data_IF_993138372694
#
_entry.id   IF_993138372694
#
_cell.length_a   1.000
_cell.length_b   1.000
_cell.length_c   1.000
_cell.angle_alpha   90.00
_cell.angle_beta   90.00
_cell.angle_gamma   90.00
#
_symmetry.space_group_name_H-M   'P 1'
#
loop_
_entity.id
_entity.type
_entity.pdbx_description
1 polymer ?
#
# COMPACT_ATOMS: atom_id res chain seq x y z
N UNK A 1 -4.14 -26.64 18.71
CA UNK A 1 -4.52 -25.37 17.74
C UNK A 1 -3.04 -24.91 17.96
N UNK A 2 -1.82 -25.04 16.73
CA UNK A 2 -0.24 -23.89 16.73
C UNK A 2 -1.11 -22.92 17.13
N UNK A 3 -0.08 -22.02 18.01
CA UNK A 3 -0.06 -20.70 18.72
C UNK A 3 1.09 -19.89 18.34
N UNK A 4 0.66 -18.96 17.12
CA UNK A 4 1.64 -18.36 16.16
C UNK A 4 1.10 -17.03 16.02
N UNK A 5 2.56 -16.13 15.45
CA UNK A 5 1.73 -14.48 15.84
C UNK A 5 3.02 -13.83 15.07
N UNK A 6 2.82 -12.56 15.42
CA UNK A 6 4.17 -11.41 14.91
C UNK A 6 4.98 -11.08 16.32
N UNK A 7 5.88 -10.99 16.44
CA UNK A 7 7.27 -10.35 18.02
C UNK A 7 7.31 -8.95 16.95
N UNK A 8 7.14 -7.99 17.86
CA UNK A 8 7.71 -6.55 17.50
C UNK A 8 7.71 -5.94 18.78
N UNK A 9 8.58 -4.17 19.24
CA UNK A 9 8.08 -3.54 20.02
C UNK A 9 6.99 -3.25 19.71
N UNK A 10 6.16 -2.67 18.83
CA UNK A 10 5.23 -1.72 18.33
C UNK A 10 4.83 -2.39 16.85
N UNK A 11 3.61 -2.34 16.87
CA UNK A 11 2.89 -3.60 15.87
C UNK A 11 1.76 -2.84 14.92
N UNK A 12 1.34 -1.75 15.66
CA UNK A 12 0.18 -0.75 15.16
C UNK A 12 -0.49 -1.41 13.54
N UNK A 13 -0.76 -1.43 12.40
CA UNK A 13 -1.88 -1.42 11.55
C UNK A 13 -0.91 -2.14 10.79
N UNK A 14 -0.78 -4.03 11.28
CA UNK A 14 0.11 -5.16 10.38
C UNK A 14 -1.09 -6.10 10.17
N UNK A 15 -0.71 -5.90 8.64
CA UNK A 15 -2.00 -6.94 7.57
C UNK A 15 -1.08 -8.53 7.80
N UNK A 16 -0.55 -8.65 8.55
CA UNK A 16 0.20 -10.19 8.85
C UNK A 16 -1.13 -10.84 9.23
N UNK A 17 -1.63 -10.80 10.35
CA UNK A 17 -2.87 -11.39 10.63
C UNK A 17 -3.93 -11.60 9.70
N UNK A 18 -4.55 -10.63 9.04
CA UNK A 18 -4.87 -11.44 7.81
C UNK A 18 -4.34 -12.14 6.78
N UNK A 19 -3.22 -11.78 6.36
CA UNK A 19 -2.14 -12.69 4.98
C UNK A 19 -2.43 -14.56 6.23
N UNK A 20 -1.95 -14.50 7.30
CA UNK A 20 -1.91 -15.59 7.72
C UNK A 20 -2.93 -16.77 8.02
N UNK A 21 -4.09 -15.94 8.18
CA UNK A 21 -5.34 -16.32 8.16
C UNK A 21 -5.99 -17.12 6.82
N UNK A 22 -5.61 -16.63 5.58
CA UNK A 22 -6.17 -17.24 4.30
C UNK A 22 -4.79 -17.90 4.31
N UNK A 23 -3.70 -18.28 4.77
CA UNK A 23 -2.72 -19.43 4.67
C UNK A 23 -2.59 -20.59 5.33
N UNK A 24 -3.25 -20.67 6.56
CA UNK A 24 -3.72 -21.50 7.29
C UNK A 24 -4.32 -21.90 8.60
N UNK A 25 -4.40 -22.99 9.25
CA UNK A 25 -5.54 -23.05 10.31
C UNK A 25 -4.76 -23.23 11.56
N UNK A 26 -4.41 -21.97 11.89
CA UNK A 26 -3.37 -21.72 13.25
C UNK A 26 -4.19 -20.32 13.80
N UNK A 27 -4.48 -20.08 15.08
CA UNK A 27 -4.45 -18.45 15.97
C UNK A 27 -3.06 -17.60 15.59
N UNK A 28 -3.05 -16.67 14.98
CA UNK A 28 -2.31 -16.01 14.80
C UNK A 28 -2.49 -14.69 15.31
N UNK A 29 -1.55 -14.22 16.39
CA UNK A 29 -1.88 -12.87 16.93
C UNK A 29 -0.52 -11.64 17.04
N UNK A 30 -0.81 -10.57 17.32
CA UNK A 30 0.08 -9.51 17.50
C UNK A 30 1.03 -9.68 19.19
N UNK A 31 2.43 -9.71 18.77
CA UNK A 31 2.71 -10.06 20.29
C UNK A 31 3.58 -8.22 20.22
N UNK A 32 3.34 -7.48 21.15
CA UNK A 32 4.02 -6.54 21.42
C UNK A 32 4.87 -6.68 22.78
N UNK A 33 6.09 -6.57 22.42
CA UNK A 33 7.15 -7.19 23.59
C UNK A 33 8.27 -6.02 24.16
N UNK A 34 8.39 -5.59 24.87
CA UNK A 34 9.55 -4.81 25.33
C UNK A 34 10.28 -5.31 25.22
N UNK A 35 12.27 -4.60 24.83
CA UNK A 35 13.18 -4.95 25.09
C UNK A 35 13.55 -5.94 26.04
N UNK A 36 13.18 -5.33 27.27
CA UNK A 36 13.47 -5.65 28.74
C UNK A 36 12.84 -7.00 28.90
N UNK A 37 11.35 -7.52 28.20
CA UNK A 37 10.51 -8.79 28.08
C UNK A 37 11.14 -9.64 27.58
N UNK A 38 11.73 -9.58 26.02
CA UNK A 38 11.84 -10.39 25.27
C UNK A 38 12.86 -11.85 25.37
N UNK A 39 13.47 -12.00 26.99
CA UNK A 39 13.71 -12.92 27.07
C UNK A 39 12.77 -14.03 27.84
N UNK A 40 11.93 -13.23 28.31
CA UNK A 40 11.15 -14.02 29.28
C UNK A 40 10.14 -14.33 28.33
N UNK A 41 9.79 -13.68 27.44
CA UNK A 41 9.06 -13.95 26.21
C UNK A 41 8.87 -15.60 25.46
N UNK A 42 10.44 -15.00 24.85
CA UNK A 42 10.70 -16.05 24.15
C UNK A 42 10.95 -17.74 24.96
N UNK A 43 11.33 -17.41 26.08
CA UNK A 43 11.04 -18.79 27.12
C UNK A 43 9.90 -19.22 27.27
N UNK A 44 8.51 -18.29 27.12
CA UNK A 44 7.38 -19.11 27.78
C UNK A 44 6.98 -19.76 26.58
N UNK A 45 5.76 -20.39 27.25
CA UNK A 45 5.00 -21.21 25.92
C UNK A 45 3.73 -20.52 25.38
N UNK A 46 3.78 -19.35 25.29
CA UNK A 46 2.86 -18.48 24.51
C UNK A 46 2.52 -18.52 23.09
N UNK A 47 3.46 -19.37 22.46
CA UNK A 47 3.92 -19.38 20.93
C UNK A 47 4.77 -20.62 20.55
N UNK A 48 4.00 -20.95 19.17
CA UNK A 48 4.46 -22.30 18.49
C UNK A 48 5.23 -21.93 17.61
N UNK A 49 5.32 -20.71 16.70
CA UNK A 49 5.88 -20.12 15.63
C UNK A 49 5.23 -18.18 15.73
N UNK A 50 6.55 -17.91 15.83
CA UNK A 50 6.63 -16.26 15.31
C UNK A 50 7.38 -16.00 14.16
N UNK A 51 6.59 -15.02 13.57
CA UNK A 51 6.78 -13.80 12.72
C UNK A 51 7.90 -12.97 13.67
N UNK A 52 9.01 -12.43 13.13
CA UNK A 52 9.78 -11.20 13.91
C UNK A 52 10.24 -10.30 12.97
N UNK A 53 9.44 -9.16 13.73
CA UNK A 53 9.94 -8.05 13.06
C UNK A 53 10.87 -6.79 13.84
N UNK A 54 10.74 -5.78 13.62
CA UNK A 54 11.76 -4.90 14.10
C UNK A 54 11.29 -4.37 15.44
N UNK A 55 12.59 -4.22 16.13
CA UNK A 55 13.49 -4.37 16.56
C UNK A 55 14.59 -5.95 16.35
N UNK A 56 14.03 -6.72 16.49
CA UNK A 56 14.48 -8.40 16.97
C UNK A 56 14.95 -9.18 15.77
N UNK A 57 14.92 -8.77 14.97
CA UNK A 57 15.45 -10.08 14.02
C UNK A 57 16.61 -10.37 14.09
N UNK A 58 17.54 -9.28 14.71
CA UNK A 58 18.68 -9.66 14.92
C UNK A 58 19.38 -10.18 16.67
N UNK A 59 18.70 -9.62 17.31
CA UNK A 59 18.32 -10.13 19.02
C UNK A 59 18.38 -11.52 19.31
N UNK A 60 16.88 -11.75 18.28
CA UNK A 60 16.30 -13.84 18.67
C UNK A 60 17.90 -14.40 18.11
N UNK A 61 18.57 -14.10 17.27
CA UNK A 61 19.35 -15.25 16.73
C UNK A 61 19.81 -15.91 17.83
N UNK A 62 20.96 -15.56 18.75
CA UNK A 62 21.52 -16.18 19.65
C UNK A 62 20.39 -16.96 20.03
N UNK A 63 19.26 -17.26 20.04
CA UNK A 63 18.09 -18.32 20.96
C UNK A 63 18.06 -19.02 20.14
N UNK A 64 18.16 -19.35 18.57
CA UNK A 64 18.53 -20.26 17.96
C UNK A 64 19.57 -21.48 17.92
N UNK A 65 19.11 -22.87 17.68
CA UNK A 65 20.55 -23.57 17.64
C UNK A 65 20.57 -24.08 16.80
N UNK A 66 19.36 -23.49 15.21
CA UNK A 66 19.93 -23.75 14.28
C UNK A 66 19.41 -22.65 13.31
N UNK A 67 19.86 -22.44 12.34
CA UNK A 67 19.57 -21.09 11.29
C UNK A 67 19.48 -21.62 9.85
N UNK A 68 18.60 -21.08 9.27
CA UNK A 68 18.65 -21.51 7.55
C UNK A 68 19.82 -21.04 7.13
N UNK A 69 20.43 -21.82 5.74
CA UNK A 69 21.45 -20.72 5.30
C UNK A 69 21.02 -19.37 4.97
N UNK A 70 19.53 -19.21 4.71
CA UNK A 70 19.32 -17.52 4.60
C UNK A 70 19.78 -16.74 5.77
N UNK A 71 19.21 -17.08 6.93
CA UNK A 71 19.12 -16.70 8.22
C UNK A 71 20.98 -16.59 8.91
N UNK A 72 21.42 -17.62 8.66
CA UNK A 72 22.50 -17.81 8.76
C UNK A 72 23.84 -16.42 8.07
N UNK A 73 23.67 -16.51 6.90
CA UNK A 73 24.20 -15.55 5.78
C UNK A 73 23.92 -14.05 6.26
N UNK A 74 23.04 -14.01 6.37
CA UNK A 74 22.52 -12.63 6.70
C UNK A 74 22.28 -12.21 8.34
N UNK A 75 22.52 -13.27 9.35
CA UNK A 75 23.04 -12.83 10.59
C UNK A 75 21.15 -12.15 11.14
N UNK A 76 20.40 -12.24 10.10
CA UNK A 76 19.03 -11.76 10.89
C UNK A 76 17.89 -12.67 10.86
N UNK A 77 16.87 -13.32 11.46
CA UNK A 77 15.85 -14.33 11.47
C UNK A 77 14.64 -13.37 11.60
N UNK A 78 13.55 -13.50 10.98
CA UNK A 78 12.48 -13.50 10.66
C UNK A 78 11.03 -13.98 11.52
N UNK A 79 11.29 -15.31 11.04
CA UNK A 79 10.57 -16.66 11.53
C UNK A 79 11.21 -17.51 12.29
N UNK A 80 10.78 -17.63 13.74
CA UNK A 80 11.24 -18.82 14.41
C UNK A 80 10.22 -19.90 15.06
N UNK A 81 10.77 -21.53 14.69
CA UNK A 81 9.92 -22.31 14.75
C UNK A 81 10.31 -23.21 16.06
N UNK A 82 9.52 -23.19 17.23
CA UNK A 82 9.69 -23.88 18.42
C UNK A 82 9.57 -25.62 17.88
N UNK A 83 10.85 -26.19 18.15
CA UNK A 83 10.37 -27.63 17.79
C UNK A 83 10.15 -28.29 19.44
N UNK A 84 9.85 -29.75 18.77
CA UNK A 84 9.12 -30.30 19.76
C UNK A 84 9.98 -30.93 20.84
N UNK A 85 11.57 -30.52 20.76
CA UNK A 85 12.34 -30.66 22.17
C UNK A 85 12.48 -29.32 22.55
N UNK A 86 11.53 -28.22 22.17
CA UNK A 86 11.76 -27.16 22.83
C UNK A 86 12.67 -25.92 22.16
N UNK A 87 13.68 -26.45 21.68
CA UNK A 87 14.68 -26.02 20.59
C UNK A 87 13.71 -24.91 19.80
N UNK A 88 15.48 -23.99 19.39
CA UNK A 88 14.53 -23.05 18.22
C UNK A 88 15.20 -23.08 16.88
N UNK A 89 14.50 -23.23 15.96
CA UNK A 89 15.01 -22.49 14.84
C UNK A 89 14.32 -21.28 13.96
N UNK A 90 15.76 -21.08 13.27
CA UNK A 90 15.83 -19.44 12.60
C UNK A 90 15.60 -19.91 11.59
N UNK A 91 14.81 -18.62 10.86
CA UNK A 91 14.73 -18.87 9.45
C UNK A 91 14.57 -16.95 9.01
N UNK A 92 14.80 -16.76 7.49
CA UNK A 92 14.72 -15.66 6.95
C UNK A 92 14.01 -15.36 5.90
N UNK A 93 12.80 -15.64 5.84
CA UNK A 93 11.66 -15.72 4.87
C UNK A 93 11.41 -14.31 4.08
N UNK A 94 12.23 -13.27 4.57
CA UNK A 94 12.23 -11.80 3.52
C UNK A 94 12.87 -12.56 2.19
N UNK A 95 13.74 -12.88 2.54
CA UNK A 95 14.82 -13.39 1.12
C UNK A 95 13.94 -13.87 0.08
N UNK A 96 13.20 -14.81 0.57
CA UNK A 96 12.36 -15.58 -0.20
C UNK A 96 11.47 -14.80 -1.01
N UNK A 97 10.54 -13.86 -0.20
CA UNK A 97 9.40 -12.74 -0.34
C UNK A 97 10.38 -11.49 -1.26
N UNK A 98 10.66 -10.97 -1.07
CA UNK A 98 12.06 -9.93 -1.69
C UNK A 98 12.17 -10.83 -3.49
N UNK A 99 12.67 -11.82 -3.56
CA UNK A 99 12.84 -12.59 -4.49
C UNK A 99 11.33 -13.03 -5.87
N UNK A 100 10.51 -13.41 -5.01
CA UNK A 100 9.47 -13.37 -5.12
C UNK A 100 8.90 -12.46 -6.31
N UNK A 101 8.85 -11.33 -4.87
CA UNK A 101 8.47 -9.99 -5.47
C UNK A 101 8.95 -9.76 -7.03
N UNK A 102 10.28 -9.79 -7.35
CA UNK A 102 11.16 -9.55 -8.16
C UNK A 102 10.62 -10.53 -9.44
N UNK A 103 10.66 -11.77 -8.92
CA UNK A 103 10.30 -12.93 -10.51
C UNK A 103 9.07 -12.55 -10.55
N UNK A 104 7.78 -12.01 -9.81
CA UNK A 104 6.67 -11.44 -10.05
C UNK A 104 6.22 -10.13 -10.97
N UNK A 105 7.38 -9.18 -10.70
CA UNK A 105 7.31 -8.02 -11.20
C UNK A 105 7.90 -8.10 -12.93
N UNK A 106 8.34 -9.23 -13.41
CA UNK A 106 9.30 -9.08 -14.54
C UNK A 106 10.29 -8.09 -14.55
N UNK A 107 11.07 -7.67 -13.70
CA UNK A 107 12.18 -6.60 -13.52
C UNK A 107 13.43 -8.08 -13.31
N UNK A 108 14.23 -7.58 -14.42
CA UNK A 108 15.32 -8.62 -14.56
C UNK A 108 16.54 -7.62 -13.96
N UNK A 109 16.89 -7.81 -12.83
CA UNK A 109 18.22 -7.07 -12.39
C UNK A 109 19.44 -7.98 -12.84
N UNK A 110 19.83 -9.07 -13.29
CA UNK A 110 20.97 -9.30 -13.55
C UNK A 110 22.23 -8.68 -14.54
N UNK A 111 23.04 -8.00 -14.62
CA UNK A 111 24.28 -7.73 -14.85
C UNK A 111 24.13 -5.79 -14.98
N UNK A 112 22.66 -5.74 -14.07
CA UNK A 112 22.40 -4.29 -13.93
C UNK A 112 23.11 -3.21 -12.88
N UNK A 113 23.10 -2.40 -12.74
CA UNK A 113 23.49 -1.52 -11.51
C UNK A 113 22.16 -1.38 -10.69
N UNK A 114 21.64 -1.78 -9.18
CA UNK A 114 20.92 -1.06 -8.66
C UNK A 114 21.53 -0.51 -7.37
N UNK A 115 20.56 0.92 -6.80
CA UNK A 115 20.43 1.09 -5.98
C UNK A 115 19.90 0.43 -4.61
N UNK A 116 20.31 0.31 -3.82
CA UNK A 116 19.24 -0.05 -2.55
C UNK A 116 19.55 1.31 -1.59
N UNK A 117 18.08 1.68 -1.27
CA UNK A 117 18.10 3.12 -0.40
C UNK A 117 17.81 2.68 0.89
N UNK A 118 18.33 2.72 1.79
CA UNK A 118 18.59 2.19 3.36
C UNK A 118 19.53 1.58 3.43
N UNK A 119 20.15 1.52 4.64
CA UNK A 119 20.59 0.92 5.38
C UNK A 119 20.18 -0.49 6.66
N UNK A 120 19.21 -0.11 6.71
CA UNK A 120 18.42 -0.75 8.01
C UNK A 120 18.29 -2.66 7.58
N UNK A 121 17.78 -3.09 8.89
CA UNK A 121 17.60 -4.68 8.58
C UNK A 121 17.12 -5.21 7.32
N UNK A 122 16.19 -4.58 6.73
CA UNK A 122 15.30 -5.11 5.44
C UNK A 122 16.70 -4.99 4.02
N UNK A 123 17.34 -4.13 3.94
CA UNK A 123 17.95 -3.71 2.88
C UNK A 123 19.90 -5.25 2.64
N UNK A 124 20.17 -5.21 4.06
CA UNK A 124 20.64 -6.38 4.09
C UNK A 124 20.31 -7.53 3.11
N UNK A 125 19.07 -8.19 3.15
CA UNK A 125 18.25 -9.05 2.34
C UNK A 125 18.03 -8.70 1.03
N UNK A 126 17.91 -7.53 1.19
CA UNK A 126 17.62 -7.26 -0.40
C UNK A 126 18.60 -6.66 -0.99
N UNK A 127 19.71 -6.46 -0.24
CA UNK A 127 20.97 -6.49 -1.18
C UNK A 127 21.33 -7.95 -1.44
N UNK A 128 21.96 -8.56 -0.69
CA UNK A 128 21.67 -10.17 -0.94
C UNK A 128 20.86 -11.00 -2.13
N UNK A 129 19.76 -10.74 -2.19
CA UNK A 129 18.75 -10.95 -3.45
C UNK A 129 18.91 -10.23 -4.63
N UNK A 130 19.43 -8.82 -4.26
CA UNK A 130 19.36 -8.51 -5.70
C UNK A 130 21.22 -8.93 -6.25
N UNK A 131 21.99 -9.23 -5.19
CA UNK A 131 23.23 -9.86 -5.75
C UNK A 131 22.70 -11.44 -6.13
N UNK A 132 22.07 -11.90 -5.44
CA UNK A 132 22.11 -13.12 -5.63
C UNK A 132 20.96 -13.56 -7.56
N UNK A 133 20.64 -12.88 -7.52
CA UNK A 133 20.30 -12.33 -9.20
C UNK A 133 20.79 -11.28 -10.19
N UNK A 134 22.34 -11.42 -9.75
CA UNK A 134 23.49 -11.09 -10.80
C UNK A 134 23.99 -9.75 -10.58
N UNK A 135 22.73 -8.81 -10.06
CA UNK A 135 22.93 -7.36 -9.76
C UNK A 135 24.13 -6.96 -9.54
N UNK A 136 24.89 -5.38 -9.69
CA UNK A 136 26.09 -4.81 -9.06
C UNK A 136 24.86 -3.56 -8.24
N UNK A 137 25.56 -3.91 -7.11
CA UNK A 137 24.35 -3.12 -5.61
C UNK A 137 25.08 -2.26 -4.95
N UNK A 138 24.61 -1.13 -5.31
CA UNK A 138 25.06 -0.01 -4.59
C UNK A 138 24.50 0.33 -3.15
N UNK A 139 24.60 0.72 -2.05
CA UNK A 139 23.64 0.69 -0.78
C UNK A 139 23.79 2.18 -0.25
N UNK A 140 22.72 2.82 -0.46
CA UNK A 140 22.91 4.93 -0.43
C UNK A 140 22.19 4.93 1.29
N UNK A 141 22.77 5.46 1.64
CA UNK A 141 22.26 5.60 3.36
C UNK A 141 23.27 6.90 3.32
N UNK A 142 22.39 7.54 4.69
CA UNK A 142 22.70 8.74 5.39
C UNK A 142 24.04 8.96 5.90
N UNK A 143 25.02 7.77 6.07
CA UNK A 143 26.24 7.36 6.83
C UNK A 143 27.04 6.51 6.41
N UNK A 144 26.67 5.97 5.55
CA UNK A 144 27.87 5.64 3.78
C UNK A 144 28.91 6.40 3.25
N UNK A 145 29.53 5.34 2.57
CA UNK A 145 30.24 5.92 0.97
C UNK A 145 29.69 6.47 0.59
N UNK A 146 28.95 6.05 -0.05
CA UNK A 146 27.58 7.00 -0.88
C UNK A 146 26.37 7.28 0.07
N UNK A 147 25.81 8.31 -0.88
CA UNK A 147 25.06 9.06 -0.11
C UNK A 147 23.92 9.82 -0.12
N UNK A 148 22.95 10.13 -0.31
CA UNK A 148 22.16 10.94 -1.32
C UNK A 148 21.92 12.08 -1.73
N UNK A 149 23.26 13.08 -1.00
CA UNK A 149 23.76 14.13 -1.47
C UNK A 149 24.60 13.97 -2.51
N UNK A 150 25.30 12.62 -2.67
CA UNK A 150 26.18 12.64 -4.21
C UNK A 150 25.72 11.65 -5.05
N UNK A 151 23.72 11.27 -5.12
CA UNK A 151 23.48 10.71 -6.28
C UNK A 151 23.70 10.67 -7.66
N UNK A 152 24.14 11.70 -8.10
CA UNK A 152 24.72 11.95 -9.08
C UNK A 152 26.04 10.51 -9.67
N UNK A 153 26.56 10.65 -8.80
CA UNK A 153 27.42 9.52 -8.87
C UNK A 153 27.35 8.05 -9.55
N UNK A 154 25.44 8.01 -9.53
CA UNK A 154 24.94 6.99 -9.92
C UNK A 154 23.64 7.39 -10.67
N UNK A 155 23.57 8.29 -11.46
CA UNK A 155 22.83 8.38 -12.44
C UNK A 155 22.47 7.71 -13.56
N UNK A 156 23.45 6.36 -14.04
CA UNK A 156 23.38 5.35 -14.82
C UNK A 156 22.86 4.02 -13.88
N UNK A 157 22.28 4.28 -12.93
CA UNK A 157 21.42 3.41 -11.76
C UNK A 157 20.35 2.79 -13.01
N UNK A 158 19.77 1.30 -13.12
CA UNK A 158 19.35 0.84 -14.05
C UNK A 158 18.22 0.36 -12.84
N UNK A 159 17.84 -0.16 -12.09
CA UNK A 159 17.46 -0.34 -10.23
C UNK A 159 16.98 0.50 -9.21
N UNK A 160 16.54 0.44 -9.05
CA UNK A 160 15.94 1.45 -7.97
C UNK A 160 15.01 0.88 -6.65
N UNK A 161 15.91 0.30 -5.35
CA UNK A 161 14.95 -0.69 -4.32
C UNK A 161 14.69 0.44 -3.23
N UNK A 162 13.87 0.61 -3.00
CA UNK A 162 13.63 1.53 -1.65
C UNK A 162 13.46 0.13 -0.29
N UNK A 163 14.07 0.48 0.57
CA UNK A 163 14.25 -0.44 1.74
C UNK A 163 14.16 0.44 3.22
N UNK A 164 13.76 1.82 3.04
CA UNK A 164 13.58 2.88 3.94
C UNK A 164 11.97 2.73 4.29
N UNK A 165 12.05 3.18 5.33
CA UNK A 165 10.21 3.72 6.00
C UNK A 165 9.71 5.25 5.25
N UNK A 166 10.69 5.88 3.92
CA UNK A 166 10.15 6.86 3.19
C UNK A 166 8.93 6.27 3.08
N UNK A 167 8.01 7.47 2.94
CA UNK A 167 6.49 7.39 1.91
C UNK A 167 5.79 6.06 2.57
N UNK A 168 6.23 5.02 3.59
CA UNK A 168 4.95 4.71 4.57
C UNK A 168 3.74 5.43 5.27
N UNK A 169 2.69 4.72 5.43
CA UNK A 169 1.92 5.20 6.34
C UNK A 169 2.32 5.33 7.91
N UNK A 170 2.28 6.17 8.61
CA UNK A 170 0.93 7.18 8.11
C UNK A 170 1.89 8.47 7.60
N UNK A 171 2.94 8.82 7.01
CA UNK A 171 3.96 9.91 6.58
C UNK A 171 4.18 9.74 5.19
N UNK A 172 2.69 9.35 4.25
CA UNK A 172 2.80 9.56 3.52
C UNK A 172 2.54 10.72 1.88
N UNK A 173 3.29 9.81 1.06
CA UNK A 173 3.50 11.80 0.10
C UNK A 173 4.87 11.38 -0.19
N UNK A 174 6.08 11.45 0.98
CA UNK A 174 7.65 11.61 0.18
C UNK A 174 8.25 10.39 -0.62
N UNK A 175 9.64 10.59 -1.56
CA UNK A 175 9.99 9.61 -2.08
C UNK A 175 11.31 10.24 -1.78
N UNK A 176 11.87 9.02 -1.41
CA UNK A 176 13.30 8.98 -0.73
C UNK A 176 14.42 9.16 -2.08
N UNK A 177 14.07 9.17 -3.41
CA UNK A 177 14.68 9.93 -4.69
C UNK A 177 13.88 10.53 -5.35
N UNK A 178 14.12 11.51 -6.01
CA UNK A 178 13.55 11.13 -7.49
C UNK A 178 13.74 10.74 -8.33
N UNK A 179 12.91 9.99 -9.22
CA UNK A 179 13.50 8.73 -10.18
C UNK A 179 14.02 9.78 -11.67
N UNK A 180 13.47 10.78 -11.96
CA UNK A 180 14.20 11.73 -12.88
C UNK A 180 15.59 11.83 -12.68
N UNK A 181 15.83 11.83 -11.61
CA UNK A 181 17.40 11.91 -11.89
C UNK A 181 18.13 10.57 -11.94
N UNK A 182 17.59 9.52 -12.30
CA UNK A 182 18.12 7.71 -13.18
C UNK A 182 17.18 7.95 -14.49
N UNK A 183 18.35 8.44 -15.90
CA UNK A 183 17.44 8.28 -16.76
C UNK A 183 17.76 6.92 -17.72
N UNK A 184 18.33 6.04 -16.73
CA UNK A 184 18.30 4.80 -17.35
C UNK A 184 17.81 3.81 -16.39
N UNK A 185 16.73 4.37 -15.40
CA UNK A 185 15.88 3.27 -14.52
C UNK A 185 15.20 2.66 -15.53
N UNK A 186 15.02 1.25 -14.94
CA UNK A 186 14.64 0.28 -15.72
C UNK A 186 13.58 -0.39 -15.27
N UNK A 187 13.50 -0.34 -13.89
CA UNK A 187 13.22 -1.16 -12.54
C UNK A 187 12.78 -0.29 -11.33
N UNK A 188 11.44 0.02 -10.47
CA UNK A 188 11.52 0.42 -8.86
C UNK A 188 10.98 -0.92 -8.32
N UNK A 189 11.51 -1.19 -7.33
CA UNK A 189 11.12 -2.08 -6.96
C UNK A 189 11.13 -1.53 -4.86
N UNK A 190 9.59 -1.34 -4.32
CA UNK A 190 9.74 -0.76 -3.17
C UNK A 190 9.07 -1.82 -2.31
N UNK A 191 9.45 -1.86 -1.27
CA UNK A 191 9.46 -3.08 0.13
C UNK A 191 8.27 -2.54 0.67
N UNK A 192 7.98 -1.26 0.86
CA UNK A 192 6.79 -0.54 1.31
C UNK A 192 5.73 -1.19 0.86
N UNK A 193 4.45 -1.62 1.55
CA UNK A 193 2.99 -2.09 1.47
C UNK A 193 2.17 -1.61 1.67
N UNK A 194 2.40 -0.42 2.67
CA UNK A 194 1.07 0.83 2.85
C UNK A 194 1.75 2.01 2.88
N UNK A 195 1.70 3.12 1.67
CA UNK A 195 0.57 3.09 0.88
C UNK A 195 0.48 1.31 0.02
N UNK A 196 -0.27 0.77 -0.21
CA UNK A 196 0.11 0.34 -1.95
C UNK A 196 0.81 0.81 -2.92
N UNK A 197 0.67 2.17 -3.00
CA UNK A 197 1.82 3.26 -4.05
C UNK A 197 2.02 3.97 -3.68
N UNK A 198 3.24 4.02 -2.75
CA UNK A 198 4.17 4.98 -2.51
C UNK A 198 4.38 6.23 -3.54
N UNK A 199 4.66 6.97 -3.09
CA UNK A 199 5.18 8.43 -3.77
C UNK A 199 6.28 8.13 -4.87
N UNK A 200 7.38 7.46 -4.86
CA UNK A 200 8.13 6.37 -5.34
C UNK A 200 7.22 5.65 -6.83
N UNK A 201 6.53 5.11 -6.23
CA UNK A 201 5.83 4.33 -7.29
C UNK A 201 4.62 4.65 -7.74
N UNK A 202 3.90 5.76 -7.69
CA UNK A 202 3.57 6.85 -8.28
C UNK A 202 4.53 8.22 -9.27
N UNK A 203 5.53 7.83 -8.85
CA UNK A 203 6.54 8.52 -9.72
C UNK A 203 7.15 7.66 -10.87
N UNK A 204 7.17 6.37 -10.63
CA UNK A 204 7.13 5.28 -11.26
C UNK A 204 6.28 5.13 -12.68
N UNK A 205 4.96 4.96 -12.29
CA UNK A 205 4.18 5.22 -13.30
C UNK A 205 3.84 6.11 -14.15
N UNK A 206 3.99 7.26 -13.78
CA UNK A 206 4.15 8.34 -14.71
C UNK A 206 5.17 8.38 -15.46
N UNK A 207 6.32 8.09 -15.11
CA UNK A 207 7.85 7.87 -15.89
C UNK A 207 7.37 6.53 -16.64
N UNK A 208 6.23 5.74 -16.80
CA UNK A 208 6.36 4.22 -17.45
C UNK A 208 7.33 3.44 -17.31
N UNK A 209 7.87 3.18 -16.30
CA UNK A 209 8.56 2.40 -15.58
C UNK A 209 8.05 1.48 -14.56
N UNK A 210 8.66 0.21 -15.02
CA UNK A 210 8.27 -1.51 -14.40
C UNK A 210 8.35 -0.73 -12.87
N UNK A 211 7.49 -1.39 -12.30
CA UNK A 211 7.72 -1.55 -10.43
C UNK A 211 6.83 -2.52 -9.71
N UNK A 212 7.12 -2.46 -8.49
CA UNK A 212 6.18 -3.50 -7.78
C UNK A 212 6.60 -3.05 -6.13
N UNK A 213 5.25 -2.70 -5.58
CA UNK A 213 5.00 -2.58 -4.43
C UNK A 213 5.12 -3.92 -3.24
N UNK A 214 5.57 -3.84 -1.99
CA UNK A 214 6.01 -4.69 -0.95
C UNK A 214 5.00 -5.52 -0.67
N UNK A 215 3.48 -5.53 -1.79
CA UNK A 215 2.82 -6.53 -0.96
C UNK A 215 2.96 -8.10 -1.17
N UNK A 216 3.44 -8.28 -2.51
CA UNK A 216 3.40 -9.51 -3.02
C UNK A 216 4.90 -10.18 -2.22
N UNK A 217 5.79 -9.27 -1.38
CA UNK A 217 6.77 -9.70 -0.94
C UNK A 217 6.43 -10.30 1.03
N UNK A 218 5.36 -9.36 1.07
CA UNK A 218 4.74 -9.56 2.47
C UNK A 218 3.72 -10.74 2.27
N UNK A 219 3.32 -11.22 0.76
CA UNK A 219 2.64 -12.34 0.83
C UNK A 219 3.16 -13.76 0.57
N UNK A 220 4.45 -13.49 -0.06
CA UNK A 220 5.05 -15.00 0.07
C UNK A 220 6.22 -14.83 1.40
N UNK A 221 6.77 -14.06 2.02
CA UNK A 221 7.15 -14.49 3.19
C UNK A 221 6.26 -15.22 4.23
N UNK A 222 5.22 -14.78 4.15
CA UNK A 222 4.32 -15.08 5.03
C UNK A 222 3.59 -16.61 4.80
N UNK A 223 3.40 -17.13 3.52
CA UNK A 223 3.39 -18.57 2.73
C UNK A 223 4.61 -19.07 3.51
N UNK A 224 5.86 -19.03 3.52
CA UNK A 224 7.20 -19.40 3.73
C UNK A 224 7.10 -19.30 5.29
N UNK A 225 6.71 -19.01 5.91
CA UNK A 225 6.59 -19.00 7.26
C UNK A 225 5.55 -19.53 7.82
N UNK A 226 4.32 -19.92 7.01
CA UNK A 226 3.33 -20.91 7.55
C UNK A 226 3.69 -22.36 7.31
N UNK A 227 4.25 -22.29 6.14
CA UNK A 227 5.21 -23.96 5.41
C UNK A 227 6.09 -24.09 6.84
N UNK A 228 7.03 -23.08 7.67
CA UNK A 228 7.64 -23.69 8.64
C UNK A 228 6.94 -24.13 9.97
N UNK A 229 5.75 -23.25 10.38
CA UNK A 229 4.90 -23.74 11.31
C UNK A 229 4.21 -24.76 11.15
N UNK A 230 3.59 -25.31 10.27
CA UNK A 230 2.86 -26.62 10.08
C UNK A 230 3.59 -27.62 9.39
N UNK A 231 4.54 -27.30 8.48
CA UNK A 231 5.64 -28.24 8.00
C UNK A 231 4.79 -29.02 7.01
N UNK A 232 3.71 -27.88 6.55
CA UNK A 232 2.68 -28.11 5.33
C UNK A 232 3.38 -27.49 3.99
N UNK A 233 3.67 -28.28 2.83
CA UNK A 233 3.93 -27.43 1.92
C UNK A 233 2.77 -26.74 1.01
N UNK A 234 2.49 -25.46 0.44
CA UNK A 234 1.34 -24.32 0.47
C UNK A 234 1.54 -24.04 -0.95
N UNK A 235 0.58 -24.58 -2.30
CA UNK A 235 1.12 -24.20 -3.57
C UNK A 235 1.35 -23.04 -4.00
N UNK A 236 2.01 -22.45 -5.01
CA UNK A 236 2.49 -21.09 -5.22
C UNK A 236 1.02 -20.03 -5.96
N UNK A 237 -0.08 -20.89 -6.53
CA UNK A 237 -1.14 -20.44 -6.05
C UNK A 237 -1.95 -19.94 -5.60
N UNK A 238 -1.59 -20.14 -4.06
CA UNK A 238 -2.03 -19.83 -2.90
C UNK A 238 -1.45 -18.02 -2.42
N UNK A 239 -0.34 -17.52 -3.21
CA UNK A 239 0.17 -16.68 -3.50
C UNK A 239 -0.94 -15.72 -3.71
N UNK A 240 -0.92 -15.64 -5.71
CA UNK A 240 -1.73 -15.02 -6.24
C UNK A 240 -3.31 -14.86 -5.64
N UNK A 241 -3.77 -15.58 -4.75
CA UNK A 241 -5.09 -15.60 -4.16
C UNK A 241 -5.07 -14.63 -3.24
N UNK A 242 -4.10 -14.76 -1.96
CA UNK A 242 -4.34 -14.18 -1.14
C UNK A 242 -3.46 -12.80 -1.04
N UNK A 243 -3.33 -12.64 -2.22
CA UNK A 243 -2.41 -11.37 -2.71
C UNK A 243 -3.64 -10.26 -3.09
N UNK A 244 -4.56 -11.15 -4.14
CA UNK A 244 -6.03 -10.88 -4.29
C UNK A 244 -6.82 -10.25 -3.69
N UNK A 245 -6.66 -11.27 -2.55
CA UNK A 245 -7.76 -11.42 -1.15
C UNK A 245 -7.53 -9.82 -0.74
N UNK A 246 -6.37 -10.12 -0.16
CA UNK A 246 -6.18 -8.63 0.63
C UNK A 246 -5.65 -7.49 0.08
N UNK A 247 -5.31 -7.53 -1.31
CA UNK A 247 -5.52 -6.26 -2.77
C UNK A 247 -7.34 -5.81 -2.52
N UNK A 248 -7.92 -6.48 -2.49
CA UNK A 248 -9.57 -6.80 -2.78
C UNK A 248 -9.85 -5.86 -1.37
N UNK A 249 -9.58 -6.13 0.18
CA UNK A 249 -10.19 -5.78 1.56
C UNK A 249 -9.62 -4.47 1.73
N UNK A 250 -8.25 -4.28 1.42
CA UNK A 250 -7.27 -2.58 1.43
C UNK A 250 -7.39 -1.83 0.62
N UNK A 251 -7.65 -2.16 -0.60
CA UNK A 251 -7.75 -1.30 -1.79
C UNK A 251 -9.38 -0.06 -1.58
N UNK A 252 -9.11 0.84 -1.47
CA UNK A 252 -10.47 1.93 -1.35
C UNK A 252 -10.91 1.99 -2.50
N UNK A 253 -12.25 2.29 -2.68
CA UNK A 253 -13.21 2.71 -3.75
C UNK A 253 -13.37 4.03 -3.77
N UNK A 254 -12.51 4.66 -4.78
CA UNK A 254 -12.94 6.38 -5.12
C UNK A 254 -13.82 6.68 -6.02
N UNK A 255 -15.15 7.06 -5.52
CA UNK A 255 -15.81 7.49 -6.64
C UNK A 255 -15.96 8.72 -7.24
N UNK A 256 -15.44 9.12 -7.91
CA UNK A 256 -15.49 10.56 -8.77
C UNK A 256 -16.42 10.74 -9.94
N UNK A 257 -16.67 11.85 -10.12
CA UNK A 257 -17.86 12.22 -11.35
C UNK A 257 -18.94 13.51 -11.47
N UNK A 258 -19.63 13.94 -12.18
CA UNK A 258 -20.21 15.64 -12.33
C UNK A 258 -21.22 15.35 -10.52
N UNK A 259 -21.48 16.62 -10.21
CA UNK A 259 -22.28 16.56 -9.43
C UNK A 259 -23.86 16.25 -9.49
N UNK A 260 -24.27 15.64 -9.23
CA UNK A 260 -25.81 14.64 -9.28
C UNK A 260 -25.38 13.52 -10.28
N UNK A 261 -23.94 12.84 -10.47
CA UNK A 261 -23.89 12.03 -10.99
C UNK A 261 -24.19 10.53 -10.41
N UNK A 262 -24.75 10.70 -8.52
CA UNK A 262 -25.15 9.60 -7.88
C UNK A 262 -24.36 8.75 -7.00
N UNK A 263 -23.02 9.43 -6.84
CA UNK A 263 -21.65 8.96 -6.24
C UNK A 263 -21.90 8.58 -4.73
N UNK A 264 -22.96 9.42 -4.13
CA UNK A 264 -23.41 9.02 -2.62
C UNK A 264 -24.33 7.98 -2.43
N UNK A 265 -25.15 7.78 -3.67
CA UNK A 265 -26.25 6.75 -3.49
C UNK A 265 -25.68 5.45 -3.66
N UNK A 266 -24.14 5.44 -4.39
CA UNK A 266 -23.83 4.13 -5.07
C UNK A 266 -22.41 4.17 -3.68
N UNK A 267 -22.12 4.91 -3.32
CA UNK A 267 -21.19 4.80 -2.23
C UNK A 267 -22.14 4.13 -1.03
N UNK A 268 -23.13 4.56 -0.83
CA UNK A 268 -23.94 3.87 0.22
C UNK A 268 -24.66 2.49 0.51
N UNK A 269 -24.99 1.76 -1.35
CA UNK A 269 -25.51 0.86 -1.89
C UNK A 269 -23.56 -0.04 -2.13
N UNK A 270 -22.61 0.47 -2.45
CA UNK A 270 -21.44 -0.28 -1.93
C UNK A 270 -21.43 -0.68 -0.72
N UNK A 271 -21.49 0.27 -0.14
CA UNK A 271 -21.05 0.26 1.94
C UNK A 271 -21.99 -0.98 2.35
N UNK A 272 -23.01 -0.95 2.20
CA UNK A 272 -23.96 -2.31 2.36
C UNK A 272 -23.44 -3.53 1.97
N UNK A 273 -23.21 -3.76 0.63
CA UNK A 273 -22.72 -4.56 -0.28
C UNK A 273 -21.29 -5.43 0.24
N UNK A 274 -20.81 -4.62 0.20
CA UNK A 274 -19.50 -5.13 0.81
C UNK A 274 -18.86 -5.01 2.40
N UNK A 275 -19.51 -4.42 3.42
CA UNK A 275 -19.46 -4.08 4.33
C UNK A 275 -18.04 -3.54 4.83
N UNK A 276 -18.29 -2.15 3.90
CA UNK A 276 -17.04 -0.76 3.95
C UNK A 276 -18.14 0.16 4.71
N UNK A 277 -16.86 0.86 5.84
CA UNK A 277 -17.06 2.18 5.85
C UNK A 277 -17.45 3.26 4.58
N UNK A 278 -18.23 4.20 4.42
CA UNK A 278 -18.41 5.12 3.68
C UNK A 278 -18.18 6.60 4.21
N UNK A 279 -17.42 7.18 3.22
CA UNK A 279 -16.76 8.24 3.62
C UNK A 279 -17.37 9.35 2.69
N UNK A 280 -18.21 9.98 3.28
CA UNK A 280 -18.82 11.35 1.83
C UNK A 280 -17.62 12.50 2.04
N UNK A 281 -16.85 13.14 1.52
CA UNK A 281 -15.87 14.79 1.56
C UNK A 281 -16.42 15.87 1.41
N UNK A 282 -17.70 15.93 1.30
CA UNK A 282 -18.47 17.03 1.18
C UNK A 282 -18.97 17.42 2.94
N UNK A 283 -19.31 16.35 3.34
CA UNK A 283 -19.97 16.01 4.73
C UNK A 283 -18.87 16.31 5.78
N UNK A 284 -17.74 15.44 5.46
CA UNK A 284 -16.82 16.05 6.51
C UNK A 284 -16.55 17.14 6.79
N UNK A 285 -16.09 18.53 5.53
CA UNK A 285 -15.59 19.65 4.90
C UNK A 285 -16.22 20.21 6.25
N UNK A 286 -17.97 19.94 5.67
CA UNK A 286 -19.37 20.70 6.50
C UNK A 286 -19.35 20.52 8.13
N UNK A 287 -18.57 19.06 8.54
CA UNK A 287 -18.25 19.11 9.70
C UNK A 287 -17.28 19.90 10.38
N UNK A 288 -16.21 19.85 9.78
CA UNK A 288 -14.74 20.35 10.27
C UNK A 288 -15.05 22.00 10.40
N UNK A 289 -15.51 22.59 9.32
CA UNK A 289 -15.76 23.74 9.48
C UNK A 289 -17.30 24.54 9.89
N UNK A 290 -17.78 23.37 10.49
CA UNK A 290 -19.63 24.20 11.05
C UNK A 290 -20.03 24.63 10.14
N UNK A 291 -20.00 24.59 8.89
CA UNK A 291 -20.79 25.64 7.88
C UNK A 291 -21.32 24.49 6.51
N UNK A 292 -22.00 24.98 5.77
CA UNK A 292 -22.45 24.30 5.03
C UNK A 292 -21.58 24.62 3.33
N UNK A 293 -21.47 23.21 2.51
CA UNK A 293 -20.42 23.93 1.42
C UNK A 293 -21.11 25.38 0.76
N UNK A 294 -22.19 25.79 0.74
CA UNK A 294 -22.69 27.06 0.01
C UNK A 294 -22.20 28.04 1.06
N UNK A 295 -22.58 27.95 1.97
CA UNK A 295 -21.64 29.18 3.21
C UNK A 295 -20.34 28.76 3.10
N UNK A 296 -19.65 28.00 3.10
CA UNK A 296 -18.31 28.20 2.84
C UNK A 296 -17.78 28.82 1.43
N UNK A 297 -18.49 28.49 0.22
CA UNK A 297 -18.41 29.16 -1.13
C UNK A 297 -18.67 30.94 -0.86
N UNK A 298 -19.55 30.77 -0.27
CA UNK A 298 -20.16 32.37 -0.11
C UNK A 298 -19.04 33.31 0.53
N UNK A 299 -18.67 32.92 1.77
CA UNK A 299 -18.29 33.55 2.92
C UNK A 299 -16.43 33.38 2.42
N UNK A 300 -15.82 32.04 1.91
CA UNK A 300 -14.65 32.60 2.06
C UNK A 300 -14.25 31.78 0.45
N UNK A 301 -15.36 31.55 -0.38
CA UNK A 301 -14.37 31.28 -1.92
C UNK A 301 -14.61 29.78 -2.08
N UNK A 302 -14.51 29.51 -3.65
CA UNK A 302 -14.06 28.48 -4.02
C UNK A 302 -12.13 28.19 -3.50
N UNK A 303 -10.96 29.18 -3.90
CA UNK A 303 -9.86 28.43 -3.08
C UNK A 303 -10.14 27.91 -2.17
N UNK A 304 -10.83 28.81 -1.01
CA UNK A 304 -10.37 27.79 0.44
C UNK A 304 -11.11 26.73 0.30
N UNK A 305 -12.24 26.65 -0.36
CA UNK A 305 -12.93 25.23 -0.37
C UNK A 305 -12.24 23.99 -0.84
N UNK A 306 -11.42 24.67 -2.06
CA UNK A 306 -10.47 23.44 -2.50
C UNK A 306 -9.34 23.23 -1.37
N UNK A 307 -8.81 23.92 -0.69
CA UNK A 307 -7.64 23.73 0.18
C UNK A 307 -8.16 22.48 1.26
N UNK A 308 -9.64 22.90 1.73
CA UNK A 308 -10.08 22.04 2.68
C UNK A 308 -10.57 20.74 2.13
N UNK A 309 -10.82 21.02 0.90
CA UNK A 309 -10.94 19.29 0.00
C UNK A 309 -9.80 18.96 0.06
N UNK A 310 -8.94 19.16 -0.61
CA UNK A 310 -7.70 18.57 -0.40
C UNK A 310 -6.79 17.85 0.68
N UNK A 311 -6.82 19.10 1.60
CA UNK A 311 -7.01 18.39 2.96
C UNK A 311 -7.93 16.81 3.81
N UNK A 312 -8.93 16.89 3.57
CA UNK A 312 -9.87 15.94 3.85
C UNK A 312 -9.41 14.23 2.87
N UNK A 313 -9.19 14.85 1.46
CA UNK A 313 -8.61 13.69 0.57
C UNK A 313 -7.47 13.40 1.10
N UNK A 314 -6.32 14.06 1.78
CA UNK A 314 -5.19 13.62 1.98
C UNK A 314 -5.20 12.84 2.75
N UNK A 315 -6.32 12.94 4.36
CA UNK A 315 -6.18 12.54 5.41
C UNK A 315 -7.12 10.62 4.78
N UNK A 316 -7.66 10.99 4.56
CA UNK A 316 -8.79 9.88 3.84
C UNK A 316 -8.08 8.87 2.46
N UNK A 317 -7.18 9.52 2.04
CA UNK A 317 -7.03 8.99 0.65
C UNK A 317 -5.77 7.89 1.73
N UNK A 318 -5.05 8.10 2.75
CA UNK A 318 -3.92 6.98 3.28
C UNK A 318 -4.87 5.86 3.71
N UNK A 319 -6.03 6.22 4.40
CA UNK A 319 -7.29 4.93 4.67
C UNK A 319 -7.12 4.11 4.11
N UNK A 320 -7.25 2.78 4.74
CA UNK A 320 -7.58 1.87 3.23
C UNK A 320 -8.87 0.13 3.96
N UNK A 321 -9.37 0.32 2.26
CA UNK A 321 -10.73 -0.58 3.12
C UNK A 321 -11.92 0.39 2.60
N UNK A 322 -12.14 1.62 3.05
CA UNK A 322 -12.99 2.59 2.93
C UNK A 322 -13.62 2.69 0.89
N UNK A 323 -14.80 3.31 1.40
CA UNK A 323 -15.18 3.76 -0.30
C UNK A 323 -15.32 5.44 0.00
N UNK A 324 -14.92 6.87 -1.01
CA UNK A 324 -14.73 7.65 -0.19
C UNK A 324 -15.79 8.10 -1.75
N UNK A 325 -16.61 8.87 -1.13
CA UNK A 325 -17.10 9.73 -2.33
C UNK A 325 -16.64 11.05 -2.52
N UNK A 326 -16.04 11.74 -3.23
CA UNK A 326 -15.78 12.71 -3.43
C UNK A 326 -16.47 13.70 -3.80
N UNK A 327 -16.34 15.22 -3.65
CA UNK A 327 -16.60 16.54 -4.79
C UNK A 327 -17.00 16.52 -6.13
N UNK A 328 -17.33 17.32 -6.48
CA UNK A 328 -18.06 17.02 -8.14
C UNK A 328 -16.36 17.63 -8.97
N UNK A 329 -15.82 18.58 -7.87
CA UNK A 329 -15.00 19.36 -8.27
C UNK A 329 -13.27 19.18 -7.65
N UNK A 330 -12.87 17.75 -7.59
CA UNK A 330 -12.26 17.26 -6.38
C UNK A 330 -10.77 16.82 -7.80
N UNK A 331 -11.32 17.05 -9.14
CA UNK A 331 -10.16 16.36 -10.26
C UNK A 331 -9.95 17.74 -10.78
N UNK A 332 -10.13 19.06 -10.49
CA UNK A 332 -9.53 20.45 -10.88
C UNK A 332 -8.27 20.84 -10.12
N UNK A 333 -7.87 20.06 -8.99
CA UNK A 333 -6.49 20.02 -8.16
C UNK A 333 -5.63 18.91 -8.41
N UNK A 334 -4.67 19.12 -9.34
CA UNK A 334 -4.45 17.82 -9.80
C UNK A 334 -3.25 16.92 -8.64
N UNK A 335 -2.97 18.05 -7.37
CA UNK A 335 -2.53 17.17 -6.24
C UNK A 335 -3.21 16.67 -5.38
N UNK A 336 -5.12 16.23 -5.98
CA UNK A 336 -5.75 15.13 -5.30
C UNK A 336 -5.59 13.97 -5.78
N UNK A 337 -4.66 14.07 -7.32
CA UNK A 337 -4.48 12.44 -7.90
C UNK A 337 -4.07 11.62 -7.39
N UNK A 338 -2.86 11.84 -6.81
CA UNK A 338 -1.97 10.77 -5.99
C UNK A 338 -1.98 10.79 -4.65
N UNK A 339 -3.13 11.47 -3.60
CA UNK A 339 -3.61 11.53 -2.83
C UNK A 339 -4.77 9.84 -2.75
N UNK A 340 -5.62 10.60 -3.57
CA UNK A 340 -6.39 9.11 -4.07
C UNK A 340 -5.93 7.42 -4.39
N UNK A 341 -5.02 8.21 -5.26
CA UNK A 341 -4.36 6.65 -6.39
C UNK A 341 -3.17 5.86 -5.58
N UNK A 342 -2.97 6.19 -4.14
CA UNK A 342 -2.16 5.93 -3.51
C UNK A 342 -2.62 4.25 -3.05
N UNK A 343 -3.71 4.27 -2.50
CA UNK A 343 -4.63 3.33 -1.70
C UNK A 343 -5.82 2.40 -2.67
N UNK A 344 -6.22 3.77 -3.83
CA UNK A 344 -7.98 3.37 -4.32
C UNK A 344 -7.75 2.95 -5.46
N UNK A 345 -8.78 2.29 -6.23
CA UNK A 345 -9.32 2.33 -7.48
C UNK A 345 -9.70 3.47 -7.89
N UNK A 346 -10.20 4.45 -8.32
CA UNK A 346 -10.96 5.56 -8.61
C UNK A 346 -12.18 5.37 -9.93
N UNK A 347 -13.19 5.27 -9.74
CA UNK A 347 -13.93 4.96 -10.18
C UNK A 347 -15.06 6.43 -10.79
N UNK A 348 -15.01 6.60 -11.93
CA UNK A 348 -15.60 7.55 -12.60
C UNK A 348 -16.97 7.33 -12.73
N UNK A 349 -18.11 8.06 -12.30
CA UNK A 349 -19.52 7.67 -12.62
C UNK A 349 -19.88 9.04 -13.49
N UNK A 350 -20.63 8.06 -14.97
CA UNK A 350 -21.00 9.33 -15.57
C UNK A 350 -22.51 8.89 -15.78
N UNK A 351 -23.14 10.03 -15.69
CA UNK A 351 -24.65 10.24 -16.18
C UNK A 351 -24.88 10.98 -17.18
N UNK A 352 -26.15 10.88 -17.57
CA UNK A 352 -27.10 11.68 -18.82
C UNK A 352 -26.77 13.39 -18.13
N UNK A 353 -26.39 14.41 -18.87
CA UNK A 353 -26.47 15.36 -18.84
C UNK A 353 -28.24 15.85 -17.95
N UNK A 354 -29.01 15.48 -19.00
CA UNK A 354 -30.74 15.54 -19.27
C UNK A 354 -30.88 14.93 -17.78
N UNK A 355 -30.40 14.30 -16.85
CA UNK A 355 -30.77 13.33 -15.79
C UNK A 355 -29.99 14.18 -14.83
N UNK A 356 -29.13 14.68 -14.44
CA UNK A 356 -28.56 15.82 -13.54
C UNK A 356 -29.09 16.25 -12.52
N UNK A 357 -29.67 16.66 -11.36
CA UNK A 357 -30.46 17.92 -10.55
C UNK A 357 -29.09 18.83 -10.72
N UNK A 358 -29.97 20.16 -10.74
CA UNK A 358 -29.41 20.96 -10.52
C UNK A 358 -29.39 21.52 -8.89
N UNK A 359 -30.26 21.66 -8.15
CA UNK A 359 -30.90 21.90 -6.73
C UNK A 359 -29.46 21.46 -6.02
N UNK A 360 -29.50 22.85 -4.74
CA UNK A 360 -28.66 22.68 -3.55
C UNK A 360 -26.55 22.24 -4.19
N UNK A 361 -26.75 22.84 -5.37
CA UNK A 361 -25.51 22.59 -5.78
C UNK A 361 -24.76 24.65 -6.28
N UNK A 362 -24.16 25.03 -5.49
CA UNK A 362 -23.49 26.26 -6.00
C UNK A 362 -23.36 26.73 -7.43
N UNK A 363 -22.06 25.71 -7.47
CA UNK A 363 -21.47 25.86 -9.02
C UNK A 363 -22.74 25.79 -10.20
N UNK A 364 -23.27 24.33 -10.10
CA UNK A 364 -24.35 24.16 -10.97
C UNK A 364 -25.64 24.95 -11.27
N UNK A 365 -25.78 25.85 -10.46
CA UNK A 365 -27.03 26.84 -10.33
C UNK A 365 -26.62 27.78 -11.34
N UNK A 366 -24.70 28.32 -11.25
CA UNK A 366 -24.60 29.60 -11.71
C UNK A 366 -23.90 29.04 -13.05
N UNK A 367 -23.44 28.48 -13.40
CA UNK A 367 -22.97 27.38 -14.26
C UNK A 367 -23.75 26.51 -15.16
N UNK A 368 -23.73 26.62 -16.98
CA UNK A 368 -23.88 25.99 -17.56
C UNK A 368 -23.35 24.53 -17.71
N UNK A 369 -24.36 23.31 -17.25
CA UNK A 369 -24.07 22.28 -16.97
C UNK A 369 -22.83 21.59 -17.76
N UNK A 370 -23.77 21.95 -19.26
CA UNK A 370 -22.71 20.94 -20.81
C UNK A 370 -21.46 21.87 -20.81
N UNK A 371 -21.46 23.05 -20.38
CA UNK A 371 -19.83 24.11 -20.30
C UNK A 371 -18.72 23.14 -18.97
N UNK A 372 -20.04 22.95 -18.04
CA UNK A 372 -18.64 22.18 -16.65
C UNK A 372 -18.23 21.11 -16.93
N UNK A 373 -19.31 20.07 -17.80
CA UNK A 373 -19.32 18.85 -17.79
C UNK A 373 -17.61 19.24 -18.75
N UNK A 374 -17.98 19.55 -20.23
CA UNK A 374 -17.11 19.72 -21.18
C UNK A 374 -15.45 20.71 -20.28
N UNK A 375 -15.74 21.25 -19.67
CA UNK A 375 -14.29 21.76 -18.97
C UNK A 375 -13.63 20.63 -18.02
N UNK A 376 -14.44 19.75 -17.01
CA UNK A 376 -14.28 18.87 -16.69
C UNK A 376 -13.64 17.41 -16.78
N UNK A 377 -14.44 16.76 -18.51
CA UNK A 377 -14.35 16.12 -19.09
C UNK A 377 -12.53 15.21 -19.02
N UNK A 378 -12.06 16.17 -19.81
CA UNK A 378 -10.24 15.86 -19.85
C UNK A 378 -10.03 15.36 -17.94
N UNK A 379 -10.33 15.98 -17.30
CA UNK A 379 -10.05 16.00 -16.09
C UNK A 379 -10.65 14.43 -14.91
N UNK A 380 -11.54 14.24 -15.29
CA UNK A 380 -12.04 13.15 -15.08
C UNK A 380 -11.82 11.75 -15.50
N UNK A 381 -11.66 11.76 -17.03
CA UNK A 381 -10.42 10.80 -17.53
C UNK A 381 -9.25 10.55 -17.25
N UNK A 382 -8.35 12.07 -16.64
CA UNK A 382 -7.29 11.43 -16.14
C UNK A 382 -7.23 10.84 -14.89
N UNK A 383 -8.09 10.94 -14.41
CA UNK A 383 -8.20 10.58 -12.59
C UNK A 383 -8.62 9.09 -12.94
N UNK A 384 -9.55 8.86 -13.63
CA UNK A 384 -9.83 7.79 -13.42
C UNK A 384 -9.42 6.15 -14.16
N UNK A 385 -9.19 5.22 -13.24
CA UNK A 385 -9.03 3.78 -13.31
C UNK A 385 -10.04 3.62 -14.13
N UNK A 386 -11.33 3.11 -13.61
CA UNK A 386 -12.26 2.94 -14.30
C UNK A 386 -13.28 3.76 -14.77
N UNK A 387 -14.22 4.13 -15.77
CA UNK A 387 -15.73 4.62 -15.78
C UNK A 387 -16.60 3.54 -15.96
N UNK A 388 -17.80 4.38 -15.06
CA UNK A 388 -18.98 3.42 -14.99
C UNK A 388 -20.18 4.23 -15.24
N UNK A 389 -21.34 3.76 -15.96
CA UNK A 389 -22.77 4.40 -15.96
C UNK A 389 -23.52 4.35 -15.25
N UNK A 390 -23.64 5.26 -14.55
CA UNK A 390 -25.22 5.28 -13.97
C UNK A 390 -26.37 5.75 -14.16
N UNK A 391 -26.55 5.53 -15.54
CA UNK A 391 -27.33 5.91 -16.33
C UNK A 391 -28.66 5.08 -15.88
N UNK A 392 -28.84 3.30 -15.41
CA UNK A 392 -29.77 2.52 -14.91
C UNK A 392 -30.05 2.56 -14.02
N UNK A 393 -30.21 1.17 -13.54
CA UNK A 393 -30.60 0.74 -12.07
C UNK A 393 -29.44 1.16 -11.59
N UNK A 394 -29.65 1.24 -9.94
CA UNK A 394 -28.35 1.55 -8.77
C UNK A 394 -27.66 0.06 -8.76
N UNK A 395 -28.37 -1.20 -8.71
CA UNK A 395 -27.64 -2.38 -8.63
C UNK A 395 -27.24 -2.93 -9.60
N UNK A 396 -27.20 -2.20 -10.93
CA UNK A 396 -26.45 -2.46 -11.90
C UNK A 396 -24.65 -1.91 -11.87
N UNK A 397 -24.84 -0.57 -11.86
CA UNK A 397 -24.19 0.02 -11.65
C UNK A 397 -22.58 -0.74 -10.25
N UNK A 398 -23.58 -0.71 -9.34
CA UNK A 398 -22.88 -1.64 -8.05
C UNK A 398 -22.38 -2.72 -8.40
N UNK A 399 -22.93 -3.72 -9.09
CA UNK A 399 -22.07 -4.82 -9.62
C UNK A 399 -21.56 -4.86 -10.79
N UNK A 400 -21.18 -4.01 -11.66
CA UNK A 400 -20.31 -3.76 -12.37
C UNK A 400 -19.09 -2.73 -11.45
N UNK A 401 -18.77 -2.42 -10.80
CA UNK A 401 -17.87 -2.22 -9.92
C UNK A 401 -17.22 -3.00 -8.77
N UNK A 402 -18.50 -3.96 -8.61
CA UNK A 402 -17.66 -4.84 -7.24
C UNK A 402 -16.70 -5.93 -8.25
N UNK A 403 -17.20 -6.56 -10.24
CA UNK A 403 -16.69 -6.99 -11.11
C UNK A 403 -15.32 -6.40 -11.66
N UNK A 404 -14.85 -4.91 -11.28
CA UNK A 404 -13.93 -4.38 -11.85
C UNK A 404 -13.12 -4.41 -10.63
N UNK A 405 -13.17 -4.68 -8.99
CA UNK A 405 -12.08 -4.53 -7.97
C UNK A 405 -12.07 -6.44 -8.09
N UNK A 406 -12.13 -7.09 -8.90
CA UNK A 406 -11.91 -8.63 -8.77
C UNK A 406 -10.51 -8.93 -9.86
#
# INVERSE_FOLDING_TARGET
>A
MLRCGLLGETLGHSYSPMIHHELGEYDYRLFEVSKEDLDAFLCSDRWDGLNVTIPYKKAVVPYCVELSEAAAKLQSVNTLVRRPDGTLYGDNTDLFGFLYMVRSSGIDPAGKKALVLGSGGASVTVKAALEQLGADVIVISRSGPDDYDHLDRHADAQIIANTTPVGMYPHNGAAAVDLRRFPRCEGVLDIVYNPARTALLLQAEELVIPHAGGLSMLVAQAKRSSEQFTGTVIGDEALERVERTVNHRLRNIILIGMPGSGKSAVAAALGKALDREVVEADELIAQRTGMSIPEIFAQSGEETFRKLETEVLAEQGKRSGIILSTGGGCVTQAENYPLLHQNGTIFRLTRDLAKLPTEGRPISQTTDLAQLCARREPLYRRFADVTVSNDGALEVTVQTIKEALL
#
